data_IF_029307787821
#
_entry.id   IF_029307787821
#
_cell.length_a   1.000
_cell.length_b   1.000
_cell.length_c   1.000
_cell.angle_alpha   90.00
_cell.angle_beta   90.00
_cell.angle_gamma   90.00
#
_symmetry.space_group_name_H-M   'P 1'
#
loop_
_entity.id
_entity.type
_entity.pdbx_description
1 polymer ?
#
# COMPACT_ATOMS: atom_id res chain seq x y z
N UNK A 1 -5.29 -3.14 -23.95
CA UNK A 1 -5.67 -3.70 -22.92
C UNK A 1 -4.54 -3.29 -21.93
N UNK A 2 -4.30 -2.67 -20.95
CA UNK A 2 -3.46 -2.25 -19.76
C UNK A 2 -3.77 -3.47 -18.84
N UNK A 3 -2.83 -4.48 -18.53
CA UNK A 3 -2.41 -5.11 -17.91
C UNK A 3 -2.54 -4.63 -16.10
N UNK A 4 -2.93 -4.68 -15.43
CA UNK A 4 -2.51 -3.80 -14.42
C UNK A 4 -1.90 -4.99 -13.69
N UNK A 5 -0.72 -4.98 -13.78
CA UNK A 5 0.94 -5.85 -13.39
C UNK A 5 0.96 -5.68 -11.34
N UNK A 6 0.36 -4.72 -11.03
CA UNK A 6 -0.22 -5.12 -9.62
C UNK A 6 -1.41 -6.35 -9.37
N UNK A 7 -2.24 -6.28 -9.89
CA UNK A 7 -3.35 -6.84 -9.65
C UNK A 7 -2.60 -8.25 -10.56
N UNK A 8 -2.35 -8.68 -11.09
CA UNK A 8 -1.71 -10.08 -11.64
C UNK A 8 -0.57 -10.36 -10.76
N UNK A 9 0.07 -9.48 -9.74
CA UNK A 9 0.82 -9.93 -8.70
C UNK A 9 0.02 -10.88 -7.72
N UNK A 10 -1.06 -9.60 -7.19
CA UNK A 10 -1.86 -10.36 -6.55
C UNK A 10 -2.66 -11.73 -6.52
N UNK A 11 -3.18 -11.65 -7.48
CA UNK A 11 -3.95 -13.15 -8.35
C UNK A 11 -3.16 -14.21 -8.14
N UNK A 12 -1.75 -14.04 -8.65
CA UNK A 12 -0.74 -15.13 -8.38
C UNK A 12 -0.43 -15.39 -7.22
N UNK A 13 -0.09 -13.83 -6.09
CA UNK A 13 0.85 -14.58 -5.07
C UNK A 13 0.57 -14.66 -3.74
N UNK A 14 -0.86 -13.70 -3.38
CA UNK A 14 -1.96 -12.57 -2.76
C UNK A 14 -2.90 -13.95 -1.98
N UNK A 15 -2.70 -15.36 -1.98
CA UNK A 15 -3.22 -16.18 -1.49
C UNK A 15 -2.15 -17.51 -0.79
N UNK A 16 -0.44 -16.99 -1.73
CA UNK A 16 0.23 -18.09 -1.01
C UNK A 16 1.03 -17.89 0.50
N UNK A 17 1.50 -18.49 1.57
CA UNK A 17 2.15 -18.21 2.36
C UNK A 17 3.86 -18.48 1.76
N UNK A 18 4.03 -17.44 1.45
CA UNK A 18 5.35 -17.82 0.72
C UNK A 18 6.52 -17.32 2.00
N UNK A 19 5.77 -16.76 3.39
CA UNK A 19 7.13 -16.94 4.39
C UNK A 19 7.16 -18.40 4.90
N UNK A 20 5.70 -19.10 4.58
CA UNK A 20 6.05 -20.33 5.33
C UNK A 20 6.09 -20.32 7.18
N UNK A 21 5.16 -19.18 7.70
CA UNK A 21 5.01 -19.45 9.20
C UNK A 21 3.59 -19.29 9.13
N UNK A 22 2.49 -19.85 8.44
CA UNK A 22 1.28 -20.59 8.66
C UNK A 22 0.14 -19.21 8.51
N UNK A 23 0.78 -17.90 8.12
CA UNK A 23 -0.52 -16.75 7.44
C UNK A 23 0.01 -16.18 6.57
N UNK A 24 -1.09 -15.54 5.93
CA UNK A 24 -0.64 -15.10 4.74
C UNK A 24 -1.19 -13.68 4.68
N UNK A 25 0.01 -12.81 4.65
CA UNK A 25 -0.10 -11.17 5.25
C UNK A 25 0.05 -10.78 3.63
N UNK A 26 -0.64 -9.81 3.34
CA UNK A 26 -0.47 -8.79 2.23
C UNK A 26 -0.91 -7.64 3.13
N UNK A 27 0.06 -7.14 3.22
CA UNK A 27 0.58 -5.57 3.47
C UNK A 27 0.63 -4.30 2.35
N UNK A 28 -0.61 -3.45 3.04
CA UNK A 28 -0.51 -2.37 2.18
C UNK A 28 0.18 -1.46 2.62
N UNK A 29 1.42 -0.70 1.57
CA UNK A 29 1.86 0.53 2.71
C UNK A 29 1.35 1.60 1.67
N UNK A 30 0.75 3.12 2.66
CA UNK A 30 0.75 4.28 2.54
C UNK A 30 1.17 5.35 2.95
N UNK A 31 1.58 6.35 2.09
CA UNK A 31 1.60 7.70 3.18
C UNK A 31 2.07 8.48 1.96
N UNK A 32 2.85 9.43 2.33
CA UNK A 32 3.41 10.81 2.12
C UNK A 32 4.04 10.73 1.07
N UNK A 33 3.43 11.26 -0.28
CA UNK A 33 4.68 11.22 -1.30
C UNK A 33 5.75 12.41 -1.49
N UNK A 34 6.12 12.66 -0.54
CA UNK A 34 7.19 13.94 -0.19
C UNK A 34 8.14 13.37 0.79
N UNK A 35 7.54 12.17 1.40
CA UNK A 35 8.88 11.70 2.63
C UNK A 35 9.54 10.71 1.93
N UNK A 36 10.91 10.89 2.13
CA UNK A 36 11.82 10.10 1.76
C UNK A 36 12.96 10.11 2.78
N UNK A 37 12.72 10.58 4.28
CA UNK A 37 13.76 9.28 5.24
C UNK A 37 13.72 8.37 5.29
N UNK A 38 14.20 7.59 4.36
CA UNK A 38 14.61 5.75 4.67
C UNK A 38 14.43 5.22 5.89
N UNK A 39 15.41 5.89 6.63
CA UNK A 39 15.78 5.46 7.89
C UNK A 39 15.02 5.65 8.93
N UNK A 40 13.77 6.78 8.92
CA UNK A 40 12.38 6.56 9.47
C UNK A 40 11.45 5.65 9.40
N UNK A 41 11.29 5.41 7.70
CA UNK A 41 10.68 4.44 7.21
C UNK A 41 10.82 3.05 7.40
N UNK A 42 12.28 2.50 7.49
CA UNK A 42 12.78 1.83 7.54
C UNK A 42 12.55 1.04 9.40
N UNK A 43 12.85 1.67 10.18
CA UNK A 43 12.09 1.99 11.63
C UNK A 43 10.47 1.47 11.78
N UNK A 44 10.20 2.12 11.18
CA UNK A 44 8.44 1.90 10.98
C UNK A 44 8.03 0.63 10.63
N UNK A 45 8.53 0.25 9.30
CA UNK A 45 8.24 -1.01 8.81
C UNK A 45 8.79 -2.39 9.51
N UNK A 46 10.67 -2.10 10.00
CA UNK A 46 10.70 -3.04 11.19
C UNK A 46 9.93 -3.01 12.44
N UNK A 47 9.45 -1.94 13.10
CA UNK A 47 8.54 -2.41 14.43
C UNK A 47 7.39 -3.13 13.82
N UNK A 48 6.99 -2.69 12.52
CA UNK A 48 5.55 -3.32 12.32
C UNK A 48 5.67 -4.99 12.28
N UNK A 49 7.14 -5.59 11.59
CA UNK A 49 7.62 -6.45 11.09
C UNK A 49 7.18 -7.44 12.38
N UNK A 50 7.90 -6.66 13.70
CA UNK A 50 8.35 -7.76 15.09
C UNK A 50 7.15 -7.85 15.96
N UNK A 51 5.92 -7.30 15.30
CA UNK A 51 4.73 -7.36 16.28
C UNK A 51 3.82 -8.01 15.64
N UNK A 52 3.78 -8.11 13.88
CA UNK A 52 2.99 -8.92 13.22
C UNK A 52 3.41 -9.94 12.40
N UNK A 53 4.76 -10.25 12.15
CA UNK A 53 5.82 -10.81 11.23
C UNK A 53 5.91 -10.05 9.25
N UNK A 54 6.94 -11.05 8.84
CA UNK A 54 7.08 -10.40 7.61
C UNK A 54 5.66 -10.57 6.67
N UNK A 55 5.58 -9.81 5.87
CA UNK A 55 4.65 -9.55 4.48
C UNK A 55 4.96 -10.96 3.44
N UNK A 56 3.75 -10.88 2.92
CA UNK A 56 4.18 -12.10 2.26
C UNK A 56 4.05 -11.72 0.77
N UNK A 57 3.67 -10.23 0.85
CA UNK A 57 3.36 -9.01 -0.66
C UNK A 57 2.97 -7.92 0.01
N UNK A 58 3.62 -7.30 -0.40
CA UNK A 58 3.51 -5.75 -0.33
C UNK A 58 2.67 -5.06 -1.23
N UNK A 59 1.76 -4.39 -0.89
CA UNK A 59 1.14 -3.73 -2.32
C UNK A 59 1.19 -2.03 -1.87
N UNK A 60 1.15 -1.32 -2.90
CA UNK A 60 1.83 0.09 -2.73
C UNK A 60 0.97 0.22 -4.17
N UNK A 61 0.61 1.77 -4.39
CA UNK A 61 -0.13 2.66 -5.66
C UNK A 61 1.20 3.14 -6.40
N UNK A 62 2.70 2.63 -6.08
CA UNK A 62 3.67 3.22 -6.69
C UNK A 62 3.65 4.56 -6.91
N UNK A 63 3.56 5.41 -5.99
CA UNK A 63 3.52 7.03 -6.05
C UNK A 63 5.27 7.39 -5.75
N UNK A 64 5.42 8.35 -5.15
CA UNK A 64 6.67 8.63 -4.88
C UNK A 64 6.78 8.58 -3.64
N UNK A 65 7.31 8.94 -2.59
CA UNK A 65 7.74 9.41 -1.40
C UNK A 65 7.89 7.75 -0.69
N UNK A 66 6.62 7.20 0.55
CA UNK A 66 6.57 6.54 1.20
C UNK A 66 6.18 5.31 0.12
N UNK A 67 5.39 4.90 -1.03
CA UNK A 67 5.39 4.07 -2.23
C UNK A 67 6.94 3.35 -2.54
N UNK A 68 7.52 4.61 -2.74
CA UNK A 68 8.81 4.73 -3.40
C UNK A 68 10.02 3.86 -2.28
N UNK A 69 9.74 4.32 -0.66
CA UNK A 69 10.54 3.47 0.21
C UNK A 69 9.94 2.18 0.20
N UNK A 70 8.92 1.90 0.22
CA UNK A 70 8.49 0.60 0.03
C UNK A 70 8.98 -0.37 -0.59
N UNK A 71 8.82 0.57 -2.08
CA UNK A 71 9.68 -0.45 -3.44
C UNK A 71 10.83 -0.96 -3.03
N UNK A 72 11.59 0.01 -2.48
CA UNK A 72 13.15 -0.83 -1.78
C UNK A 72 13.02 -1.11 -0.85
N UNK A 73 12.27 -1.05 0.29
CA UNK A 73 12.60 -1.71 1.42
C UNK A 73 12.46 -3.59 0.84
N UNK A 74 11.22 -3.77 0.28
CA UNK A 74 10.66 -5.14 -0.20
C UNK A 74 11.78 -5.60 -0.98
N UNK A 75 12.18 -4.47 -2.27
CA UNK A 75 13.76 -5.47 -2.54
C UNK A 75 14.89 -5.54 -1.82
N UNK A 76 15.09 -4.87 -1.02
CA UNK A 76 16.50 -5.23 -0.27
C UNK A 76 15.98 -6.61 0.83
N UNK A 77 14.81 -6.67 0.92
CA UNK A 77 14.65 -7.99 1.22
C UNK A 77 13.87 -9.18 0.88
N UNK A 78 14.29 -8.96 0.12
CA UNK A 78 13.56 -10.38 -0.45
C UNK A 78 11.63 -10.36 -0.69
N UNK A 79 11.26 -9.26 -0.46
CA UNK A 79 9.78 -9.37 -0.19
C UNK A 79 8.90 -8.96 -1.84
N UNK A 80 7.72 -9.92 -2.00
CA UNK A 80 7.20 -9.81 -3.40
C UNK A 80 6.35 -8.52 -3.20
N UNK A 81 6.13 -7.70 -4.00
CA UNK A 81 5.45 -6.38 -3.95
C UNK A 81 4.58 -6.00 -5.37
N UNK A 82 3.23 -5.96 -5.20
CA UNK A 82 2.44 -5.24 -6.28
C UNK A 82 2.42 -4.14 -6.37
N UNK A 83 2.44 -3.33 -6.81
CA UNK A 83 2.31 -2.35 -7.84
C UNK A 83 0.92 -1.83 -8.65
N UNK A 84 0.41 -1.05 -8.35
CA UNK A 84 -1.30 -0.71 -8.83
C UNK A 84 -1.02 0.35 -9.39
N UNK A 85 -1.11 0.39 -10.83
CA UNK A 85 -0.89 1.58 -11.39
C UNK A 85 -2.24 2.56 -11.37
N UNK A 86 -2.22 3.86 -11.24
CA UNK A 86 -3.41 4.64 -10.97
C UNK A 86 -3.77 5.27 -12.67
N UNK A 87 -5.23 5.24 -12.53
CA UNK A 87 -5.65 5.61 -13.28
C UNK A 87 -6.71 6.58 -13.12
N UNK A 88 -5.74 7.73 -12.83
CA UNK A 88 -6.37 9.16 -12.61
C UNK A 88 -7.53 9.75 -13.13
N UNK A 89 -7.43 9.48 -14.89
CA UNK A 89 -8.59 10.33 -15.49
C UNK A 89 -8.40 8.93 -16.77
N UNK A 90 -9.55 8.41 -17.15
CA UNK A 90 -9.80 7.91 -18.10
C UNK A 90 -11.37 8.06 -18.72
N UNK A 91 -10.97 8.93 -19.79
CA UNK A 91 -11.96 8.88 -20.53
C UNK A 91 -13.37 8.34 -21.11
N UNK A 92 -12.50 6.90 -21.84
CA UNK A 92 -13.34 5.94 -22.17
C UNK A 92 -14.04 4.96 -20.65
N UNK A 93 -13.85 4.74 -19.67
CA UNK A 93 -14.53 4.61 -18.65
C UNK A 93 -15.26 5.47 -17.51
N UNK A 94 -15.12 6.54 -18.08
CA UNK A 94 -15.71 7.72 -17.41
C UNK A 94 -14.77 7.87 -15.51
N UNK A 95 -13.62 7.92 -16.01
CA UNK A 95 -13.02 7.85 -14.60
C UNK A 95 -12.27 9.21 -14.54
N UNK A 96 -12.77 10.11 -13.78
CA UNK A 96 -12.50 11.25 -13.67
C UNK A 96 -11.82 11.67 -12.19
N UNK A 97 -10.95 11.13 -11.74
CA UNK A 97 -10.20 11.43 -10.83
C UNK A 97 -9.67 12.71 -10.53
N UNK A 98 -9.98 13.13 -9.75
CA UNK A 98 -8.98 14.65 -9.12
C UNK A 98 -7.58 14.62 -8.77
N UNK A 99 -7.55 13.39 -8.37
CA UNK A 99 -6.67 13.47 -8.34
C UNK A 99 -6.66 12.37 -6.46
N UNK A 100 -5.12 11.93 -5.84
CA UNK A 100 -5.60 11.49 -4.64
C UNK A 100 -6.23 12.19 -3.27
N UNK A 101 -6.54 13.37 -3.74
CA UNK A 101 -7.89 13.76 -2.58
C UNK A 101 -8.98 13.00 -2.65
N UNK A 102 -9.61 12.01 -3.51
CA UNK A 102 -10.96 11.85 -4.13
C UNK A 102 -11.01 10.49 -3.63
N UNK A 103 -12.23 10.31 -2.43
CA UNK A 103 -12.26 9.14 -1.38
C UNK A 103 -12.66 8.08 -2.78
N UNK A 104 -12.72 6.74 -2.00
CA UNK A 104 -13.16 5.63 -2.98
C UNK A 104 -12.42 5.60 -4.75
N UNK A 105 -11.63 6.43 -4.91
CA UNK A 105 -11.15 6.34 -6.47
C UNK A 105 -10.68 4.62 -6.86
N UNK A 106 -10.63 4.30 -8.33
CA UNK A 106 -9.94 3.18 -8.42
C UNK A 106 -8.76 2.57 -7.65
N UNK A 107 -7.70 3.51 -7.54
CA UNK A 107 -6.57 2.96 -6.90
C UNK A 107 -6.98 2.76 -5.07
N UNK A 108 -7.45 3.32 -4.64
CA UNK A 108 -7.81 2.77 -3.29
C UNK A 108 -8.89 1.74 -3.15
N UNK A 109 -9.37 1.34 -3.77
CA UNK A 109 -10.79 0.26 -4.09
C UNK A 109 -9.60 -1.23 -4.04
N UNK A 110 -8.76 -1.23 -5.20
CA UNK A 110 -7.69 -1.82 -5.42
C UNK A 110 -6.75 -1.97 -4.36
N UNK A 111 -6.40 -1.36 -3.74
CA UNK A 111 -5.21 -1.46 -2.35
C UNK A 111 -6.03 -2.30 -1.37
N UNK A 112 -7.30 -1.16 -1.09
CA UNK A 112 -8.35 -1.99 -0.06
C UNK A 112 -8.51 -3.72 -0.14
N UNK A 113 -9.00 -3.42 -1.43
CA UNK A 113 -9.57 -5.01 -1.79
C UNK A 113 -8.57 -6.08 -1.57
N UNK A 114 -6.89 -5.69 -1.50
CA UNK A 114 -5.79 -6.73 -1.72
C UNK A 114 -5.07 -6.98 -0.57
N UNK A 115 -5.53 -5.86 0.40
CA UNK A 115 -4.69 -6.24 1.32
C UNK A 115 -5.30 -6.93 2.38
N UNK A 116 -4.53 -7.73 3.53
CA UNK A 116 -5.20 -7.87 5.15
C UNK A 116 -4.32 -6.85 6.14
N UNK A 117 -3.49 -6.23 5.44
CA UNK A 117 -3.14 -5.61 6.61
C UNK A 117 -2.57 -4.20 6.10
N UNK A 118 -2.48 -3.22 7.21
CA UNK A 118 -2.16 -1.87 5.74
C UNK A 118 -1.35 -0.85 7.09
N UNK A 119 -0.02 -0.75 6.76
CA UNK A 119 1.00 0.70 7.43
C UNK A 119 0.75 2.32 6.45
N UNK A 120 0.35 2.77 7.18
CA UNK A 120 0.03 4.29 6.96
C UNK A 120 0.78 5.05 7.37
N UNK A 121 1.76 5.69 6.84
CA UNK A 121 2.85 6.89 7.16
C UNK A 121 2.60 8.60 6.73
N UNK A 122 1.58 8.87 7.34
CA UNK A 122 0.81 10.34 6.72
C UNK A 122 1.85 11.41 7.60
N UNK A 123 2.00 12.00 7.01
CA UNK A 123 2.25 13.82 7.19
C UNK A 123 0.85 14.73 7.09
N UNK A 124 1.61 15.94 7.91
CA UNK A 124 0.27 17.00 7.99
C UNK A 124 -0.95 16.88 6.80
N UNK A 125 -0.15 16.98 5.71
CA UNK A 125 -1.02 17.00 4.56
C UNK A 125 -1.53 16.14 3.53
N UNK A 126 -1.20 14.77 4.21
CA UNK A 126 -1.34 13.61 3.36
C UNK A 126 -3.40 13.31 3.50
N UNK A 127 -3.78 13.81 2.74
CA UNK A 127 -5.66 13.99 2.51
C UNK A 127 -5.47 12.49 2.66
N UNK A 128 -5.18 12.13 0.99
CA UNK A 128 -5.48 10.26 0.68
C UNK A 128 -5.40 9.64 1.43
N UNK A 129 -4.41 9.66 2.15
CA UNK A 129 -3.91 8.45 3.10
C UNK A 129 -4.90 8.44 4.29
N UNK A 130 -5.17 9.37 4.77
CA UNK A 130 -6.36 9.72 5.91
C UNK A 130 -7.58 9.05 5.82
N UNK A 131 -7.85 8.99 4.12
CA UNK A 131 -9.14 8.86 3.78
C UNK A 131 -8.89 7.42 3.44
N UNK A 132 -8.13 6.40 2.92
CA UNK A 132 -7.59 5.29 3.25
C UNK A 132 -7.39 4.37 4.53
N UNK A 133 -7.15 5.46 5.25
CA UNK A 133 -7.03 5.04 6.72
C UNK A 133 -8.37 4.97 7.87
N UNK A 134 -9.40 5.67 7.27
CA UNK A 134 -10.74 5.75 7.83
C UNK A 134 -11.42 4.57 6.73
N UNK A 135 -11.34 4.63 5.33
CA UNK A 135 -11.79 3.46 4.79
C UNK A 135 -11.75 1.52 5.14
N UNK A 136 -10.02 2.00 5.70
CA UNK A 136 -9.48 0.96 5.82
C UNK A 136 -10.18 0.12 7.76
N UNK A 137 -10.61 1.15 8.66
CA UNK A 137 -11.26 1.18 9.39
C UNK A 137 -12.80 0.80 9.56
N UNK A 138 -13.30 1.11 8.57
CA UNK A 138 -14.66 0.76 7.72
C UNK A 138 -15.30 -0.68 7.53
N UNK A 139 -13.72 -1.38 7.05
CA UNK A 139 -13.51 -2.67 6.12
C UNK A 139 -13.14 -3.13 7.58
N UNK A 140 -12.57 -2.90 8.82
CA UNK A 140 -12.20 -3.96 9.50
C UNK A 140 -10.68 -4.33 9.54
N UNK A 141 -9.93 -3.77 8.42
CA UNK A 141 -8.49 -4.26 7.93
C UNK A 141 -7.54 -3.66 9.20
N UNK A 142 -7.11 -4.36 9.74
CA UNK A 142 -6.07 -3.85 10.99
C UNK A 142 -5.13 -3.09 10.07
N UNK A 143 -4.86 -1.99 11.12
CA UNK A 143 -4.02 -0.51 10.36
C UNK A 143 -3.32 0.02 11.20
N UNK A 144 -1.88 0.28 11.08
CA UNK A 144 -1.25 0.81 11.92
C UNK A 144 -0.93 2.11 11.29
N UNK A 145 -0.63 3.16 12.39
CA UNK A 145 -0.39 4.47 11.66
C UNK A 145 0.77 4.83 12.50
N UNK A 146 1.84 5.36 11.00
CA UNK A 146 3.09 6.34 11.81
C UNK A 146 3.06 7.73 11.35
N UNK A 147 3.04 8.77 11.83
CA UNK A 147 2.99 10.36 11.48
C UNK A 147 4.37 10.34 11.07
N UNK A 148 4.02 10.84 10.11
CA UNK A 148 5.76 11.38 9.60
C UNK A 148 5.50 12.80 9.19
N UNK A 149 6.58 13.52 9.05
CA UNK A 149 6.35 15.15 8.63
C UNK A 149 6.85 15.38 7.07
#
# INVERSE_FOLDING_TARGET
MVTDSGQDVVDSLGNRDLNQDGSVINLAIVGSSRFYDFEVFEKAIENWVESNGYPDLIVVGGASGVDYMAERWADNNSVEIAVFSEEWSDPVNSLHDTGRGEAGNSLTKKILDSSSHILALPSPTSKWTRIVIDLAAKQKIPTSVTEVE
#
